data_IF_770940924740
#
_entry.id   IF_770940924740
#
_cell.length_a   1.000
_cell.length_b   1.000
_cell.length_c   1.000
_cell.angle_alpha   90.00
_cell.angle_beta   90.00
_cell.angle_gamma   90.00
#
_symmetry.space_group_name_H-M   'P 1'
#
loop_
_entity.id
_entity.type
_entity.pdbx_description
1 polymer ?
#
# COMPACT_ATOMS: atom_id res chain seq x y z
N UNK A 1 -5.33 -14.98 -10.23
CA UNK A 1 -5.05 -14.99 -8.64
C UNK A 1 -6.04 -15.01 -7.53
N UNK A 2 -5.80 -15.43 -6.44
CA UNK A 2 -7.44 -15.84 -5.01
C UNK A 2 -7.29 -14.21 -4.51
N UNK A 3 -8.41 -14.76 -4.10
CA UNK A 3 -8.62 -13.09 -2.74
C UNK A 3 -7.07 -13.12 -1.89
N UNK A 4 -6.90 -14.02 -1.42
CA UNK A 4 -6.20 -14.13 -0.05
C UNK A 4 -4.94 -14.08 -1.11
N UNK A 5 -4.37 -14.19 -2.05
CA UNK A 5 -2.97 -13.99 -2.75
C UNK A 5 -2.91 -12.16 -2.79
N UNK A 6 -4.22 -11.84 -3.41
CA UNK A 6 -4.72 -10.46 -3.60
C UNK A 6 -4.01 -9.84 -2.11
N UNK A 7 -4.47 -10.18 -1.12
CA UNK A 7 -4.36 -9.20 0.15
C UNK A 7 -2.83 -9.31 0.62
N UNK A 8 -2.12 -10.50 0.13
CA UNK A 8 -0.88 -10.44 0.37
C UNK A 8 -0.27 -9.70 -0.61
N UNK A 9 -0.54 -9.43 -1.54
CA UNK A 9 -0.04 -8.28 -2.77
C UNK A 9 0.18 -6.84 -2.06
N UNK A 10 -1.56 -6.83 -1.15
CA UNK A 10 -1.55 -6.09 -1.03
C UNK A 10 -0.44 -5.01 0.05
N UNK A 11 -0.24 -6.16 1.24
CA UNK A 11 0.40 -5.78 2.27
C UNK A 11 1.43 -5.41 1.60
N UNK A 12 2.25 -6.28 0.97
CA UNK A 12 3.76 -6.13 0.53
C UNK A 12 3.73 -4.56 -0.48
N UNK A 13 2.41 -4.06 -0.92
CA UNK A 13 2.35 -2.68 -1.55
C UNK A 13 2.59 -2.13 -0.77
N UNK A 14 2.00 -1.97 0.05
CA UNK A 14 2.22 -0.70 1.69
C UNK A 14 3.39 -0.92 2.33
N UNK A 15 4.05 -1.87 2.04
CA UNK A 15 5.25 -2.33 2.48
C UNK A 15 6.74 -1.71 1.72
N UNK A 16 6.29 -1.63 0.75
CA UNK A 16 7.02 -1.10 -0.17
C UNK A 16 6.91 0.62 -0.49
N UNK A 17 5.81 1.07 -0.14
CA UNK A 17 5.27 2.37 -0.22
C UNK A 17 5.56 2.65 0.66
N UNK A 18 5.59 1.81 2.62
CA UNK A 18 6.72 2.57 3.29
C UNK A 18 8.13 2.83 3.15
N UNK A 19 8.45 1.91 2.74
CA UNK A 19 10.09 1.77 2.51
C UNK A 19 10.58 2.70 1.51
N UNK A 20 9.74 3.62 0.70
CA UNK A 20 9.93 4.09 -0.59
C UNK A 20 11.49 5.51 -0.34
N UNK A 21 11.50 6.16 0.62
CA UNK A 21 12.08 7.21 1.38
C UNK A 21 13.16 6.38 2.36
N UNK A 22 13.24 5.22 2.98
CA UNK A 22 14.59 4.42 3.30
C UNK A 22 14.28 4.01 4.70
N UNK A 23 13.45 4.43 5.19
CA UNK A 23 12.69 3.44 6.65
C UNK A 23 11.45 3.95 6.28
N UNK A 24 10.89 2.79 7.93
CA UNK A 24 9.38 3.22 7.85
C UNK A 24 9.19 3.61 9.23
N UNK A 25 8.22 4.33 9.78
CA UNK A 25 7.55 5.25 11.10
C UNK A 25 7.34 4.00 11.74
N UNK A 26 7.29 4.26 13.12
CA UNK A 26 5.95 3.12 13.75
C UNK A 26 4.67 3.55 13.43
N UNK A 27 4.67 4.91 13.15
CA UNK A 27 2.78 5.01 12.18
C UNK A 27 2.40 4.16 11.26
N UNK A 28 3.46 4.73 10.54
CA UNK A 28 3.35 3.38 9.26
C UNK A 28 3.25 2.14 9.40
N UNK A 29 4.27 1.19 10.08
CA UNK A 29 4.69 0.22 10.85
C UNK A 29 3.05 -0.17 11.18
N UNK A 30 2.30 0.50 12.09
CA UNK A 30 1.07 0.38 12.79
C UNK A 30 -0.06 0.58 11.95
N UNK A 31 -0.18 1.13 11.20
CA UNK A 31 -1.18 1.51 10.12
C UNK A 31 -1.28 0.26 9.14
N UNK A 32 -0.01 -0.28 8.61
CA UNK A 32 -0.27 -1.63 8.12
C UNK A 32 -0.53 -2.97 8.89
N UNK A 33 0.03 -3.10 9.61
CA UNK A 33 -0.39 -3.92 11.23
C UNK A 33 -1.98 -3.83 11.12
N UNK A 34 -2.41 -2.66 11.63
CA UNK A 34 -4.09 -2.76 11.49
C UNK A 34 -4.69 -3.04 10.24
N UNK A 35 -4.14 -2.48 9.09
CA UNK A 35 -4.57 -2.85 8.06
C UNK A 35 -5.04 -4.74 7.92
N UNK A 36 -3.77 -5.37 7.97
CA UNK A 36 -3.59 -6.55 8.02
C UNK A 36 -4.92 -7.37 8.79
N UNK A 37 -4.90 -7.01 9.98
CA UNK A 37 -6.01 -7.59 11.01
C UNK A 37 -7.17 -7.64 10.06
N UNK A 38 -7.54 -6.00 9.77
CA UNK A 38 -9.04 -5.45 9.01
C UNK A 38 -9.29 -6.24 8.07
N UNK A 39 -8.43 -6.75 7.12
CA UNK A 39 -8.56 -7.12 6.14
C UNK A 39 -8.68 -9.07 6.46
N UNK A 40 -8.94 -9.36 7.48
CA UNK A 40 -8.73 -10.53 7.72
C UNK A 40 -8.06 -11.67 7.41
N UNK A 41 -6.79 -11.46 7.16
CA UNK A 41 -6.24 -12.71 6.77
C UNK A 41 -5.70 -13.86 7.41
N UNK A 42 -5.64 -14.80 7.16
CA UNK A 42 -5.27 -16.18 8.06
C UNK A 42 -3.56 -15.34 8.53
N UNK A 43 -3.70 -15.52 10.13
CA UNK A 43 -2.50 -15.57 10.53
C UNK A 43 -0.76 -15.69 10.10
N UNK A 44 -1.27 -17.52 9.71
CA UNK A 44 -0.03 -17.94 9.26
C UNK A 44 0.72 -17.39 7.86
N UNK A 45 -0.45 -16.93 7.31
CA UNK A 45 -0.39 -16.56 5.86
C UNK A 45 0.53 -15.10 5.56
N UNK A 46 -0.22 -13.91 6.80
CA UNK A 46 0.59 -12.83 6.39
C UNK A 46 1.28 -12.14 7.46
N UNK A 47 1.65 -13.08 8.64
CA UNK A 47 2.70 -12.59 9.71
C UNK A 47 3.73 -12.30 8.98
N UNK A 48 4.34 -13.80 8.54
CA UNK A 48 5.50 -13.49 7.58
C UNK A 48 5.78 -12.80 6.87
N UNK A 49 4.90 -12.61 6.11
CA UNK A 49 4.92 -10.95 5.12
C UNK A 49 5.00 -9.81 6.00
N UNK A 50 4.12 -9.91 6.63
CA UNK A 50 4.51 -8.46 7.38
C UNK A 50 5.74 -8.00 8.41
N UNK A 51 6.01 -8.88 8.94
CA UNK A 51 7.61 -9.34 9.75
C UNK A 51 8.50 -9.11 8.83
N UNK A 52 8.68 -10.15 7.72
CA UNK A 52 9.90 -9.69 6.57
C UNK A 52 9.54 -8.24 6.39
N UNK A 53 8.45 -7.63 5.68
CA UNK A 53 8.35 -6.49 5.13
C UNK A 53 8.36 -5.38 5.95
N UNK A 54 8.11 -5.44 7.29
CA UNK A 54 8.86 -3.76 8.33
C UNK A 54 9.80 -4.08 8.45
N UNK A 55 10.73 -5.24 8.71
CA UNK A 55 12.66 -5.56 9.19
C UNK A 55 12.90 -4.69 7.82
N UNK A 56 12.85 -4.80 6.65
CA UNK A 56 13.76 -4.74 5.57
C UNK A 56 13.31 -4.25 4.54
N UNK A 57 13.92 -3.85 3.49
CA UNK A 57 12.99 -3.12 2.24
C UNK A 57 12.49 -4.53 1.55
N UNK A 58 11.98 -4.38 0.48
CA UNK A 58 11.57 -5.42 -0.46
C UNK A 58 12.19 -5.20 -1.59
N UNK A 59 13.03 -6.52 -1.83
CA UNK A 59 13.78 -6.84 -2.99
C UNK A 59 13.47 -6.64 -4.45
N UNK A 60 11.43 -6.97 -4.18
CA UNK A 60 11.19 -6.87 -5.09
C UNK A 60 9.84 -5.58 -5.36
N UNK A 61 9.61 -4.84 -6.79
CA UNK A 61 8.55 -3.88 -6.86
C UNK A 61 7.19 -4.86 -6.97
N UNK A 62 6.20 -4.58 -6.45
CA UNK A 62 4.74 -5.04 -6.62
C UNK A 62 4.25 -4.23 -8.14
N UNK A 63 3.73 -5.82 -8.98
CA UNK A 63 3.53 -5.19 -10.63
C UNK A 63 2.22 -5.57 -10.89
N UNK A 64 1.53 -6.42 -9.85
CA UNK A 64 0.47 -7.25 -10.33
C UNK A 64 -0.45 -6.78 -9.51
N UNK A 65 -1.04 -5.80 -9.06
CA UNK A 65 -2.09 -5.38 -8.47
C UNK A 65 -3.23 -4.98 -9.29
N UNK A 66 -3.00 -4.34 -10.34
CA UNK A 66 -4.23 -4.98 -11.46
C UNK A 66 -5.27 -6.37 -11.72
N UNK A 67 -4.28 -7.93 -11.28
CA UNK A 67 -5.07 -8.83 -11.44
C UNK A 67 -5.65 -8.91 -10.05
N UNK A 68 -5.63 -8.77 -9.13
CA UNK A 68 -6.35 -8.69 -7.87
C UNK A 68 -8.40 -8.63 -8.00
N UNK A 69 -8.82 -9.64 -7.39
CA UNK A 69 -10.29 -9.71 -7.74
C UNK A 69 -10.64 -8.89 -6.65
N UNK A 70 -10.76 -7.32 -6.88
CA UNK A 70 -11.87 -6.10 -6.33
C UNK A 70 -12.37 -5.55 -7.53
N UNK A 71 -13.55 -5.14 -7.04
CA UNK A 71 -14.36 -4.19 -7.71
C UNK A 71 -13.41 -2.68 -8.20
N UNK A 72 -14.10 -1.69 -8.57
CA UNK A 72 -13.71 -0.47 -9.08
C UNK A 72 -13.82 0.30 -7.98
N UNK A 73 -14.77 0.18 -6.71
CA UNK A 73 -14.90 0.81 -5.24
C UNK A 73 -13.98 0.76 -4.16
N UNK A 74 -13.71 -0.96 -4.45
CA UNK A 74 -12.47 -1.06 -3.60
C UNK A 74 -11.23 -0.96 -4.08
N UNK A 75 -11.07 -0.84 -5.33
CA UNK A 75 -9.56 -0.10 -5.78
C UNK A 75 -9.48 1.29 -5.59
N UNK A 76 -10.53 1.59 -5.74
CA UNK A 76 -10.65 3.45 -5.34
C UNK A 76 -10.13 3.40 -3.99
N UNK A 77 -10.65 3.01 -3.23
CA UNK A 77 -10.59 2.92 -0.93
C UNK A 77 -8.90 2.55 -1.07
N UNK A 78 -8.56 1.61 -2.00
CA UNK A 78 -7.44 1.08 -1.54
C UNK A 78 -6.27 2.02 -1.34
N UNK A 79 -6.44 3.26 -2.73
CA UNK A 79 -5.35 4.20 -3.04
C UNK A 79 -5.96 5.21 -2.18
N UNK A 80 -7.06 5.50 -1.60
CA UNK A 80 -7.03 6.38 -0.55
C UNK A 80 -6.17 5.75 0.76
N UNK A 81 -6.18 4.57 0.98
CA UNK A 81 -5.54 4.00 2.21
C UNK A 81 -3.50 3.93 1.57
N UNK A 82 -3.37 3.51 0.67
CA UNK A 82 -2.21 4.26 -0.04
C UNK A 82 -2.10 6.02 0.57
N UNK A 83 -2.43 6.70 0.09
CA UNK A 83 -2.29 8.00 0.33
C UNK A 83 -2.36 8.46 2.03
N UNK A 84 -3.49 7.81 2.37
CA UNK A 84 -3.55 8.26 4.04
C UNK A 84 -2.22 7.59 4.71
N UNK A 85 -2.02 6.51 4.35
CA UNK A 85 -0.38 6.29 5.28
C UNK A 85 0.75 6.75 4.71
N UNK A 86 1.02 7.51 3.98
CA UNK A 86 1.66 8.30 3.38
C UNK A 86 1.64 9.51 4.23
N UNK A 87 0.20 10.34 4.68
CA UNK A 87 0.12 10.99 4.95
C UNK A 87 0.36 11.57 6.72
N UNK A 88 0.86 10.30 7.30
CA UNK A 88 1.32 10.31 8.64
C UNK A 88 2.66 10.22 8.77
N UNK A 89 3.29 10.55 8.03
CA UNK A 89 4.54 11.32 7.66
C UNK A 89 4.71 12.95 7.19
N UNK A 90 5.75 13.75 7.82
CA UNK A 90 6.09 14.71 7.39
C UNK A 90 6.07 16.03 6.03
N UNK A 91 5.28 14.85 5.31
CA UNK A 91 4.78 15.00 4.16
C UNK A 91 5.20 13.80 2.79
N UNK A 92 4.69 14.08 1.52
CA UNK A 92 5.16 12.82 0.84
C UNK A 92 6.77 13.47 0.04
N UNK A 93 7.31 12.16 0.05
CA UNK A 93 8.70 12.62 -0.47
C UNK A 93 8.47 12.08 -1.40
N UNK A 94 9.58 12.55 -3.07
CA UNK A 94 9.50 12.54 -4.34
C UNK A 94 9.47 10.42 -4.58
N UNK A 95 10.51 10.23 -3.47
CA UNK A 95 10.57 8.69 -3.74
C UNK A 95 9.04 8.02 -2.98
N UNK A 96 8.26 8.30 -2.38
CA UNK A 96 6.98 7.93 -2.05
C UNK A 96 6.16 8.15 -3.27
N UNK A 97 6.23 9.45 -3.80
CA UNK A 97 4.98 9.83 -4.61
C UNK A 97 5.64 9.35 -5.86
N UNK A 98 6.57 8.76 -5.99
CA UNK A 98 6.75 8.08 -7.68
C UNK A 98 6.42 6.53 -7.32
N UNK A 99 6.51 5.76 -6.10
CA UNK A 99 6.18 4.35 -6.04
C UNK A 99 4.39 4.50 -5.55
N UNK A 100 3.66 5.78 -5.44
CA UNK A 100 2.07 5.62 -4.85
C UNK A 100 1.58 6.13 -6.20
N UNK A 101 2.75 6.45 -7.00
CA UNK A 101 1.80 6.81 -8.72
C UNK A 101 1.74 5.65 -9.61
N UNK A 102 2.63 4.80 -9.22
CA UNK A 102 2.67 3.45 -10.07
C UNK A 102 1.76 2.34 -9.30
N UNK A 103 1.97 2.67 -7.98
CA UNK A 103 0.99 1.53 -7.37
C UNK A 103 -0.55 1.89 -8.26
N UNK A 104 -0.85 3.22 -7.48
CA UNK A 104 -2.28 3.51 -7.98
C UNK A 104 -2.64 3.73 -9.48
N UNK A 105 -1.52 3.79 -10.05
CA UNK A 105 -1.55 3.46 -11.82
C UNK A 105 -1.83 1.83 -12.44
N UNK A 106 -1.75 1.01 -11.72
CA UNK A 106 -2.16 -0.52 -11.33
C UNK A 106 -3.47 -0.52 -10.86
N UNK A 107 -4.09 -0.23 -10.32
CA UNK A 107 -5.51 0.18 -9.34
C UNK A 107 -6.60 0.77 -10.52
N UNK A 108 -5.56 1.20 -11.62
CA UNK A 108 -6.95 2.28 -12.44
C UNK A 108 -6.83 4.00 -12.32
N UNK A 109 -6.16 3.99 -10.76
CA UNK A 109 -6.12 5.77 -10.51
C UNK A 109 -5.36 6.33 -11.39
N UNK A 110 -5.69 7.11 -12.26
CA UNK A 110 -4.39 8.49 -13.03
C UNK A 110 -3.50 9.09 -11.96
N UNK A 111 -2.99 9.93 -12.45
CA UNK A 111 -2.19 11.16 -11.99
C UNK A 111 -3.09 11.83 -11.82
N UNK A 112 -3.63 12.97 -11.85
CA UNK A 112 -4.88 13.77 -12.32
C UNK A 112 -5.74 13.27 -10.09
N UNK A 113 -6.56 12.12 -11.11
CA UNK A 113 -7.04 11.44 -9.90
C UNK A 113 -6.65 11.19 -8.65
N UNK A 114 -5.26 10.93 -8.89
CA UNK A 114 -4.63 10.55 -7.10
C UNK A 114 -4.38 12.26 -6.55
N UNK A 115 -3.81 13.27 -7.41
CA UNK A 115 -3.85 14.64 -6.93
C UNK A 115 -5.13 15.45 -6.74
N UNK A 116 -6.20 14.79 -7.15
CA UNK A 116 -7.30 15.07 -6.61
C UNK A 116 -7.76 14.54 -5.31
N UNK A 117 -7.42 13.20 -5.00
CA UNK A 117 -7.44 12.32 -3.90
C UNK A 117 -6.65 13.24 -2.53
N UNK A 118 -5.26 12.89 -3.07
CA UNK A 118 -4.41 14.17 -2.38
C UNK A 118 -5.02 15.25 -1.71
N UNK A 119 -5.43 16.38 -2.69
CA UNK A 119 -6.01 17.33 -1.79
C UNK A 119 -7.01 17.14 -0.98
N UNK A 120 -8.46 16.32 -1.37
CA UNK A 120 -9.30 16.18 0.06
C UNK A 120 -8.49 15.17 0.82
N UNK A 121 -7.70 14.50 1.06
CA UNK A 121 -7.39 14.03 2.11
C UNK A 121 -6.63 15.02 3.10
N UNK A 122 -5.99 15.80 2.80
CA UNK A 122 -4.86 16.77 3.32
C UNK A 122 -5.77 17.53 3.97
#
# INVERSE_FOLDING_TARGET
MTIDEGKLQILAAFCELAWADGRVTQAQADFISDLAIEMDVRLGSYLPVLVMGLSRPPRAKVENLADIPIDEVERFQLVERFVAMCLLHEGLSNEQADVLARLALQLGINARELEEMRRRLC
#
